data_IF_458799803010
#
_entry.id   IF_458799803010
#
_cell.length_a   1.000
_cell.length_b   1.000
_cell.length_c   1.000
_cell.angle_alpha   90.00
_cell.angle_beta   90.00
_cell.angle_gamma   90.00
#
_symmetry.space_group_name_H-M   'P 1'
#
loop_
_entity.id
_entity.type
_entity.pdbx_description
1 polymer ?
#
# COMPACT_ATOMS: atom_id res chain seq x y z
N UNK A 1 -29.01 14.72 -4.62
CA UNK A 1 -28.45 14.21 -3.27
C UNK A 1 -27.27 12.99 -4.11
N UNK A 2 -26.24 13.80 -4.81
CA UNK A 2 -25.28 12.96 -5.74
C UNK A 2 -24.17 12.94 -4.93
N UNK A 3 -23.04 11.64 -4.45
CA UNK A 3 -22.19 11.71 -4.32
C UNK A 3 -21.78 10.06 -3.42
N UNK A 4 -20.05 9.72 -3.55
CA UNK A 4 -19.79 8.33 -2.61
C UNK A 4 -19.78 9.20 -1.28
N UNK A 5 -20.14 7.77 -0.50
CA UNK A 5 -20.69 7.88 1.04
C UNK A 5 -19.42 6.81 1.37
N UNK A 6 -18.19 7.22 2.00
CA UNK A 6 -17.37 5.68 2.60
C UNK A 6 -18.13 5.32 3.90
N UNK A 7 -17.97 4.27 3.93
CA UNK A 7 -18.49 3.54 4.98
C UNK A 7 -18.19 4.56 6.66
N UNK A 8 -18.88 4.10 7.46
CA UNK A 8 -18.92 5.33 8.81
C UNK A 8 -17.66 4.92 9.64
N UNK A 9 -17.95 3.37 9.68
CA UNK A 9 -16.73 2.57 10.60
C UNK A 9 -15.88 2.00 9.44
N UNK A 10 -14.62 2.70 9.63
CA UNK A 10 -13.46 1.97 9.45
C UNK A 10 -12.69 0.59 9.69
N UNK A 11 -13.55 0.14 10.69
CA UNK A 11 -13.50 -1.19 11.50
C UNK A 11 -14.29 -2.35 11.07
N UNK A 12 -13.89 -3.34 10.18
CA UNK A 12 -14.67 -4.70 9.90
C UNK A 12 -15.16 -5.41 11.05
N UNK A 13 -14.34 -6.16 11.51
CA UNK A 13 -14.82 -6.65 13.17
C UNK A 13 -14.07 -6.24 14.25
N UNK A 14 -14.94 -5.59 15.50
CA UNK A 14 -15.01 -5.74 16.77
C UNK A 14 -14.18 -6.34 17.12
N UNK A 15 -13.34 -6.70 18.12
CA UNK A 15 -12.79 -7.71 19.03
C UNK A 15 -12.99 -7.55 20.25
N UNK A 16 -12.93 -6.02 20.40
CA UNK A 16 -13.03 -5.59 21.71
C UNK A 16 -13.20 -3.89 22.09
N UNK A 17 -13.52 -3.72 22.67
CA UNK A 17 -13.88 -1.89 22.52
C UNK A 17 -12.69 -0.97 21.88
N UNK A 18 -11.38 -1.38 22.33
CA UNK A 18 -10.46 -0.29 21.82
C UNK A 18 -9.51 -1.42 20.76
N UNK A 19 -9.43 -2.84 20.35
CA UNK A 19 -9.15 -3.49 18.86
C UNK A 19 -10.05 -3.97 18.01
N UNK A 20 -9.97 -3.96 16.92
CA UNK A 20 -10.93 -4.40 15.95
C UNK A 20 -10.13 -4.63 14.46
N UNK A 21 -10.19 -5.59 13.60
CA UNK A 21 -9.97 -5.59 12.40
C UNK A 21 -10.24 -4.61 11.47
N UNK A 22 -9.10 -3.46 10.91
CA UNK A 22 -9.24 -2.59 9.75
C UNK A 22 -9.96 -3.44 8.46
N UNK A 23 -10.29 -2.61 7.82
CA UNK A 23 -10.64 -2.82 6.44
C UNK A 23 -9.64 -2.40 5.58
N UNK A 24 -8.56 -1.63 6.39
CA UNK A 24 -7.67 -1.20 5.21
C UNK A 24 -6.50 -2.21 5.37
N UNK A 25 -6.90 -3.06 6.62
CA UNK A 25 -5.53 -4.12 6.58
C UNK A 25 -5.87 -5.22 6.00
N UNK A 26 -7.29 -5.66 5.61
CA UNK A 26 -7.65 -6.45 4.99
C UNK A 26 -7.60 -6.52 3.47
N UNK A 27 -7.29 -5.45 3.26
CA UNK A 27 -7.63 -4.82 1.80
C UNK A 27 -5.82 -4.95 0.98
N UNK A 28 -4.98 -4.54 2.11
CA UNK A 28 -4.02 -4.46 1.56
C UNK A 28 -3.48 -6.25 1.80
N UNK A 29 -3.73 -7.37 2.69
CA UNK A 29 -3.06 -8.85 2.95
C UNK A 29 -4.01 -9.46 1.68
N UNK A 30 -5.08 -8.84 1.28
CA UNK A 30 -6.17 -9.43 0.07
C UNK A 30 -5.23 -8.95 -1.46
N UNK A 31 -4.19 -7.25 -1.25
CA UNK A 31 -3.56 -6.92 -2.03
C UNK A 31 -2.72 -7.72 -2.73
N UNK A 32 -1.77 -8.19 -1.29
CA UNK A 32 -0.31 -8.71 -1.16
C UNK A 32 -0.91 -10.20 -1.55
N UNK A 33 -1.78 -10.70 -1.35
CA UNK A 33 -2.12 -12.55 -1.61
C UNK A 33 -2.33 -12.40 -3.07
N UNK A 34 -3.44 -11.75 -4.04
CA UNK A 34 -3.69 -11.68 -5.07
C UNK A 34 -2.24 -12.11 -5.62
N UNK A 35 -1.54 -10.39 -5.66
CA UNK A 35 -0.17 -10.40 -6.31
C UNK A 35 0.98 -11.73 -5.55
N UNK A 36 0.87 -12.34 -4.90
CA UNK A 36 1.54 -13.45 -4.80
C UNK A 36 0.91 -14.61 -5.66
N UNK A 37 -0.23 -14.66 -5.62
CA UNK A 37 -0.77 -15.88 -6.88
C UNK A 37 -0.95 -15.62 -7.98
N UNK A 38 -0.67 -14.31 -9.02
CA UNK A 38 -0.66 -13.94 -9.70
C UNK A 38 1.11 -14.36 -10.11
N UNK A 39 1.95 -13.89 -9.10
CA UNK A 39 3.73 -14.34 -9.24
C UNK A 39 3.83 -15.59 -9.55
N UNK A 40 2.89 -16.49 -8.91
CA UNK A 40 3.31 -17.73 -8.45
C UNK A 40 2.78 -18.73 -9.84
N UNK A 41 1.48 -18.14 -10.31
CA UNK A 41 0.94 -18.55 -11.57
C UNK A 41 2.12 -18.34 -12.81
N UNK A 42 2.19 -17.41 -13.03
CA UNK A 42 3.33 -17.13 -13.78
C UNK A 42 4.65 -17.67 -13.66
N UNK A 43 5.49 -17.84 -12.39
CA UNK A 43 6.47 -18.43 -12.41
C UNK A 43 6.02 -19.98 -12.79
N UNK A 44 5.10 -20.66 -12.24
CA UNK A 44 4.87 -22.07 -12.87
C UNK A 44 4.71 -22.35 -14.57
N UNK A 45 4.06 -21.12 -15.36
CA UNK A 45 3.88 -20.87 -16.81
C UNK A 45 5.06 -20.92 -17.49
N UNK A 46 6.27 -20.56 -16.73
CA UNK A 46 7.40 -20.09 -16.91
C UNK A 46 8.43 -21.43 -16.69
N UNK A 47 7.90 -22.66 -16.24
CA UNK A 47 8.74 -24.00 -15.91
C UNK A 47 8.66 -23.57 -14.54
N UNK A 48 9.82 -22.15 -13.93
CA UNK A 48 10.11 -22.29 -12.52
C UNK A 48 9.08 -22.60 -11.05
N UNK A 49 9.86 -23.11 -9.95
CA UNK A 49 9.36 -23.67 -8.97
C UNK A 49 8.35 -21.62 -8.48
N UNK A 50 7.02 -22.23 -7.99
CA UNK A 50 5.90 -21.28 -7.67
C UNK A 50 6.34 -20.54 -6.30
N UNK A 51 6.74 -21.81 -5.58
CA UNK A 51 7.32 -21.87 -3.90
C UNK A 51 8.37 -20.59 -3.72
N UNK A 52 9.43 -20.13 -4.53
CA UNK A 52 9.91 -19.04 -4.90
C UNK A 52 9.07 -18.00 -4.43
N UNK A 53 7.63 -17.63 -4.99
CA UNK A 53 7.38 -16.45 -5.15
C UNK A 53 7.24 -16.14 -2.88
N UNK A 54 6.36 -16.92 -2.96
CA UNK A 54 5.99 -16.94 -1.30
C UNK A 54 7.12 -17.12 -0.64
N UNK A 55 8.31 -17.53 -0.61
CA UNK A 55 9.26 -17.32 0.38
C UNK A 55 10.24 -16.27 0.28
N UNK A 56 10.18 -15.42 -1.35
CA UNK A 56 10.03 -14.49 -0.82
C UNK A 56 10.12 -13.18 -0.49
N UNK A 57 8.35 -13.64 -0.54
CA UNK A 57 7.30 -12.93 0.14
C UNK A 57 7.45 -12.43 1.30
N UNK A 58 7.76 -13.30 2.16
CA UNK A 58 8.07 -13.57 3.64
C UNK A 58 9.15 -12.93 3.87
N UNK A 59 10.49 -12.68 3.07
CA UNK A 59 11.68 -12.47 3.50
C UNK A 59 11.49 -10.55 3.90
N UNK A 60 10.41 -10.54 1.65
CA UNK A 60 10.71 -9.08 1.47
C UNK A 60 9.50 -8.15 2.67
N UNK A 61 8.73 -9.14 3.07
CA UNK A 61 8.01 -8.74 3.94
C UNK A 61 8.70 -8.01 5.71
N UNK A 62 9.27 -9.01 5.94
CA UNK A 62 10.41 -8.91 7.41
C UNK A 62 11.11 -7.79 7.10
N UNK A 63 12.01 -7.43 5.79
CA UNK A 63 12.83 -6.50 5.30
C UNK A 63 12.17 -5.29 5.21
N UNK A 64 10.57 -4.88 4.56
CA UNK A 64 10.24 -3.87 4.55
C UNK A 64 9.80 -3.36 5.87
N UNK A 65 9.24 -4.30 7.03
CA UNK A 65 9.15 -3.85 7.77
C UNK A 65 10.46 -2.88 8.82
N UNK A 66 11.35 -3.81 8.50
CA UNK A 66 12.65 -3.20 9.31
C UNK A 66 12.96 -1.76 8.33
N UNK A 67 13.10 -1.88 7.31
CA UNK A 67 13.06 -0.79 6.26
C UNK A 67 12.08 0.51 6.64
N UNK A 68 10.68 0.03 6.25
CA UNK A 68 9.70 0.76 7.01
C UNK A 68 10.23 1.55 8.20
N UNK A 69 10.66 1.20 9.31
CA UNK A 69 11.16 1.67 10.42
C UNK A 69 11.98 2.60 10.70
N UNK A 70 13.39 2.16 10.16
CA UNK A 70 14.54 2.85 9.82
C UNK A 70 14.36 4.13 9.01
N UNK A 71 13.31 3.34 8.18
CA UNK A 71 13.11 4.86 7.60
C UNK A 71 12.54 6.36 8.47
N UNK A 72 11.62 5.73 9.26
CA UNK A 72 11.10 6.43 10.33
C UNK A 72 11.63 7.13 10.96
N UNK A 73 12.95 6.40 11.78
CA UNK A 73 13.43 6.83 12.55
C UNK A 73 14.58 7.58 11.78
N UNK A 74 14.95 7.94 10.97
CA UNK A 74 15.98 8.46 10.43
C UNK A 74 15.07 9.78 9.52
N UNK A 75 14.41 9.27 8.69
CA UNK A 75 13.73 10.66 8.33
C UNK A 75 12.67 11.29 8.73
N UNK A 76 12.17 11.50 9.77
CA UNK A 76 11.30 12.33 10.62
C UNK A 76 11.30 14.07 9.81
N UNK A 77 10.40 14.45 9.38
CA UNK A 77 9.91 15.86 8.89
C UNK A 77 10.04 16.81 9.96
N UNK A 78 11.01 18.05 9.64
CA UNK A 78 11.54 18.58 10.50
C UNK A 78 9.95 19.55 11.31
N UNK A 79 9.99 19.52 12.95
CA UNK A 79 8.97 19.84 13.31
C UNK A 79 7.84 18.96 13.77
N UNK A 80 8.42 17.44 13.56
CA UNK A 80 7.56 16.20 13.70
C UNK A 80 7.85 16.20 15.25
N UNK A 81 7.24 15.60 16.17
CA UNK A 81 7.52 15.29 17.90
C UNK A 81 8.23 14.16 17.67
N UNK A 82 8.58 13.39 16.51
CA UNK A 82 9.34 11.88 16.26
C UNK A 82 10.47 11.73 15.39
N UNK A 83 11.64 11.83 15.95
CA UNK A 83 12.75 12.08 14.80
C UNK A 83 13.88 11.10 15.42
N UNK A 84 15.40 11.09 14.93
CA UNK A 84 16.23 10.63 15.38
C UNK A 84 16.75 11.17 16.90
N UNK A 85 16.80 12.78 17.08
CA UNK A 85 17.20 13.14 18.06
C UNK A 85 16.55 12.55 19.12
N UNK A 86 14.91 12.03 19.36
CA UNK A 86 14.02 11.25 20.26
C UNK A 86 14.36 9.75 20.35
N UNK A 87 14.76 9.13 19.21
CA UNK A 87 14.92 7.67 19.21
C UNK A 87 15.97 7.57 19.88
N UNK A 88 17.38 8.24 19.65
CA UNK A 88 18.27 8.21 20.14
C UNK A 88 18.69 7.90 21.77
N UNK A 89 17.75 9.57 22.40
CA UNK A 89 16.93 9.45 23.82
C UNK A 89 16.40 7.94 24.24
N UNK A 90 15.51 7.66 23.53
CA UNK A 90 14.65 6.65 23.64
C UNK A 90 14.89 5.28 22.30
N UNK A 91 16.04 4.43 22.73
CA UNK A 91 16.17 3.61 21.40
C UNK A 91 15.29 2.34 21.55
N UNK A 92 14.63 2.24 23.15
CA UNK A 92 13.33 1.21 23.21
C UNK A 92 12.15 1.63 22.16
N UNK A 93 12.06 2.51 21.66
CA UNK A 93 10.46 3.17 20.94
C UNK A 93 11.29 2.74 19.80
N UNK A 94 12.33 2.59 19.29
CA UNK A 94 12.40 1.66 17.81
C UNK A 94 11.65 0.68 17.59
N UNK A 95 11.69 -0.19 18.51
CA UNK A 95 11.24 -1.21 17.79
C UNK A 95 9.33 -1.79 18.58
N UNK A 96 9.06 -0.46 18.83
CA UNK A 96 7.33 -0.39 18.86
C UNK A 96 7.02 -0.41 18.10
N UNK A 97 6.98 -0.96 17.34
CA UNK A 97 6.35 -0.61 15.61
C UNK A 97 4.85 -0.97 15.40
N UNK A 98 4.11 -1.23 16.71
CA UNK A 98 2.93 -1.21 16.92
C UNK A 98 2.20 0.36 17.25
N UNK A 99 2.71 1.21 17.97
CA UNK A 99 2.44 2.53 17.82
C UNK A 99 2.36 3.32 16.27
N UNK A 100 2.68 2.49 15.27
CA UNK A 100 3.01 3.56 14.02
C UNK A 100 4.44 3.79 13.71
N UNK A 101 4.60 4.49 12.96
CA UNK A 101 5.74 5.27 11.77
C UNK A 101 6.58 4.41 11.63
N UNK A 102 5.79 4.06 10.16
CA UNK A 102 6.24 2.96 9.29
C UNK A 102 6.10 4.14 8.04
N UNK A 103 7.04 4.06 7.41
CA UNK A 103 7.84 4.95 6.28
C UNK A 103 7.78 4.05 4.92
N UNK A 104 6.75 4.03 3.85
CA UNK A 104 6.59 3.56 2.75
C UNK A 104 7.73 3.39 2.36
N UNK A 105 8.70 4.58 1.74
CA UNK A 105 9.79 4.67 1.22
C UNK A 105 10.81 3.54 1.63
N UNK A 106 11.23 3.44 2.87
CA UNK A 106 11.96 2.61 3.41
C UNK A 106 11.00 1.26 3.64
N UNK A 107 9.94 0.70 2.77
CA UNK A 107 9.56 -0.53 3.20
C UNK A 107 9.36 -0.76 1.96
N UNK A 108 9.50 -0.26 0.65
CA UNK A 108 9.94 -0.47 -0.42
C UNK A 108 11.55 -1.16 -0.63
N UNK A 109 12.42 -0.09 -0.01
CA UNK A 109 13.77 -0.22 -0.36
C UNK A 109 13.66 -1.64 0.21
N UNK A 110 13.13 -1.67 1.39
CA UNK A 110 13.27 -3.49 2.48
C UNK A 110 12.81 -4.06 1.93
N UNK A 111 11.60 -4.45 1.42
CA UNK A 111 11.22 -5.32 0.40
C UNK A 111 11.97 -5.58 -0.75
N UNK A 112 12.38 -5.19 -1.85
CA UNK A 112 13.41 -5.10 -2.71
C UNK A 112 14.65 -5.69 -2.41
N UNK A 113 15.39 -5.18 -1.24
CA UNK A 113 16.45 -5.83 -0.91
C UNK A 113 16.33 -7.17 -0.08
N UNK A 114 15.45 -7.59 0.50
CA UNK A 114 14.37 -9.13 0.99
C UNK A 114 14.78 -9.72 0.21
N UNK A 115 14.01 -9.43 -1.10
CA UNK A 115 13.70 -10.13 -2.31
C UNK A 115 15.12 -10.37 -3.10
N UNK A 116 16.08 -9.24 -2.72
CA UNK A 116 17.33 -10.03 -3.56
C UNK A 116 18.19 -10.73 -3.15
N UNK A 117 17.66 -10.60 -1.79
CA UNK A 117 18.64 -11.49 -0.58
C UNK A 117 18.30 -12.70 -0.78
N UNK A 118 16.85 -13.45 -0.72
CA UNK A 118 16.68 -14.43 -1.43
C UNK A 118 16.61 -15.02 -2.82
N UNK A 119 16.48 -14.27 -3.41
CA UNK A 119 17.07 -14.58 -5.19
C UNK A 119 18.55 -14.98 -5.18
N UNK A 120 19.62 -14.27 -4.58
CA UNK A 120 21.14 -14.86 -4.27
C UNK A 120 20.96 -15.52 -3.27
N UNK A 121 20.34 -15.91 -2.42
CA UNK A 121 20.44 -17.39 -1.23
C UNK A 121 20.12 -18.82 -1.89
N UNK A 122 18.45 -18.78 -3.14
CA UNK A 122 18.16 -19.64 -3.89
C UNK A 122 19.16 -19.89 -5.50
N UNK A 123 19.99 -18.98 -5.42
CA UNK A 123 20.64 -19.00 -6.87
C UNK A 123 19.37 -18.46 -8.07
N UNK A 124 18.75 -17.62 -7.56
CA UNK A 124 17.26 -17.35 -9.05
C UNK A 124 18.08 -16.15 -9.49
N UNK A 125 17.59 -16.07 -10.79
CA UNK A 125 17.77 -14.37 -11.27
C UNK A 125 17.17 -13.55 -10.91
N UNK A 126 17.29 -12.30 -10.13
CA UNK A 126 16.63 -11.71 -9.62
C UNK A 126 15.61 -10.58 -10.52
N UNK A 127 16.26 -10.65 -11.62
CA UNK A 127 15.44 -9.45 -12.72
C UNK A 127 14.17 -10.57 -12.62
N UNK A 128 14.29 -11.25 -13.01
CA UNK A 128 13.37 -12.34 -13.56
C UNK A 128 12.14 -12.73 -12.46
N UNK A 129 12.89 -12.77 -11.42
CA UNK A 129 11.84 -12.83 -10.19
C UNK A 129 11.15 -11.42 -9.63
N UNK A 130 11.50 -9.85 -10.24
CA UNK A 130 11.21 -8.86 -9.91
C UNK A 130 9.72 -9.10 -11.11
N UNK A 131 10.31 -9.56 -12.36
CA UNK A 131 9.47 -9.06 -13.60
C UNK A 131 8.02 -9.91 -12.83
N UNK A 132 7.89 -11.22 -11.99
CA UNK A 132 7.00 -11.82 -11.70
C UNK A 132 6.40 -11.26 -10.50
N UNK A 133 7.09 -10.40 -9.71
CA UNK A 133 6.23 -9.78 -8.76
C UNK A 133 5.56 -8.30 -9.48
N UNK A 134 6.16 -7.36 -10.48
CA UNK A 134 6.11 -6.08 -10.46
C UNK A 134 4.27 -6.13 -11.04
N UNK A 135 3.97 -6.75 -11.52
CA UNK A 135 2.50 -6.62 -12.39
C UNK A 135 1.78 -6.93 -10.61
N UNK A 136 2.03 -7.58 -9.85
CA UNK A 136 1.47 -8.25 -8.71
C UNK A 136 1.33 -6.68 -7.38
N UNK A 137 2.62 -6.09 -7.63
CA UNK A 137 2.35 -4.63 -6.68
C UNK A 137 1.18 -3.76 -7.62
N UNK A 138 1.29 -3.42 -8.65
CA UNK A 138 0.24 -2.67 -9.35
C UNK A 138 -0.96 -3.30 -8.85
N UNK A 139 -1.33 -4.45 -8.95
CA UNK A 139 -2.66 -5.15 -8.28
C UNK A 139 -3.06 -4.99 -6.88
N UNK A 140 -1.55 -4.87 -6.32
CA UNK A 140 -1.74 -4.88 -4.59
C UNK A 140 -2.24 -3.49 -4.10
N UNK A 141 -1.45 -2.21 -5.46
CA UNK A 141 -1.88 -1.36 -5.31
C UNK A 141 -3.26 -0.71 -5.72
N UNK A 142 -4.02 -1.02 -6.46
CA UNK A 142 -5.46 -1.14 -7.11
C UNK A 142 -6.49 -1.11 -6.13
N UNK A 143 -6.01 -2.35 -5.29
CA UNK A 143 -6.83 -2.80 -3.94
C UNK A 143 -6.66 -2.13 -2.77
N UNK A 144 -5.84 -1.86 -2.66
CA UNK A 144 -5.20 -0.75 -1.22
C UNK A 144 -5.54 1.15 -1.23
N UNK A 145 -6.08 1.74 -2.58
CA UNK A 145 -6.52 2.84 -2.76
C UNK A 145 -7.96 2.35 -2.34
N UNK A 146 -8.48 1.62 -2.10
CA UNK A 146 -9.99 1.11 -1.41
C UNK A 146 -9.54 1.85 0.16
N UNK A 147 -8.77 1.50 0.03
CA UNK A 147 -8.37 1.40 2.08
C UNK A 147 -8.53 3.27 1.97
N UNK A 148 -7.72 4.11 1.41
CA UNK A 148 -8.17 5.15 1.82
C UNK A 148 -9.41 5.88 1.24
N UNK A 149 -10.54 5.32 0.57
CA UNK A 149 -11.76 5.47 0.54
C UNK A 149 -12.61 5.26 1.86
N UNK A 150 -12.28 3.60 2.57
CA UNK A 150 -12.60 4.07 3.74
C UNK A 150 -12.66 4.85 4.75
N UNK A 151 -11.18 5.15 4.94
CA UNK A 151 -10.42 5.80 5.55
C UNK A 151 -10.90 7.21 5.59
N UNK A 152 -11.77 7.90 4.29
CA UNK A 152 -11.66 8.63 4.36
C UNK A 152 -10.35 9.89 4.25
N UNK A 153 -9.33 9.30 3.06
CA UNK A 153 -7.49 10.15 3.22
C UNK A 153 -7.15 9.66 2.24
N UNK A 154 -6.48 11.19 1.92
CA UNK A 154 -6.33 10.78 0.55
C UNK A 154 -6.70 11.06 -0.43
N UNK A 155 -8.09 12.43 -0.22
CA UNK A 155 -9.02 12.82 -1.59
C UNK A 155 -8.02 13.76 -1.80
N UNK A 156 -9.00 14.43 -3.02
CA UNK A 156 -9.05 15.68 -4.16
C UNK A 156 -9.29 16.76 -3.31
N UNK A 157 -9.44 17.89 -4.31
CA UNK A 157 -9.74 19.26 -3.92
C UNK A 157 -11.01 18.99 -3.98
N UNK A 158 -12.15 20.36 -3.81
CA UNK A 158 -14.10 20.22 -3.93
C UNK A 158 -13.97 19.78 -5.56
N UNK A 159 -14.87 19.50 -6.34
CA UNK A 159 -15.28 19.24 -7.42
C UNK A 159 -17.01 19.44 -6.94
N UNK A 160 -17.48 19.91 -8.88
CA UNK A 160 -19.30 19.36 -8.98
C UNK A 160 -19.57 18.22 -9.88
N UNK A 161 -18.67 17.34 -9.45
CA UNK A 161 -18.44 16.20 -10.43
C UNK A 161 -19.92 15.26 -9.47
N UNK A 162 -20.52 14.77 -9.97
CA UNK A 162 -21.88 14.23 -9.58
C UNK A 162 -21.19 12.83 -8.43
N UNK A 163 -19.94 12.16 -9.26
CA UNK A 163 -19.64 11.08 -8.90
C UNK A 163 -18.19 11.23 -7.44
N UNK A 164 -18.54 12.58 -6.76
CA UNK A 164 -17.42 13.57 -5.83
C UNK A 164 -17.68 12.65 -4.39
N UNK A 165 -16.55 12.66 -3.70
CA UNK A 165 -16.90 12.21 -2.13
C UNK A 165 -17.33 12.69 -1.36
N UNK A 166 -17.82 12.82 -0.73
CA UNK A 166 -18.41 13.07 0.72
C UNK A 166 -17.26 13.04 1.88
N UNK A 167 -16.65 13.99 2.39
CA UNK A 167 -15.81 13.61 3.63
C UNK A 167 -16.58 13.88 4.61
N UNK A 168 -16.22 12.89 6.12
CA UNK A 168 -16.43 13.76 7.39
C UNK A 168 -16.18 15.08 7.15
N UNK A 169 -16.23 15.87 8.47
CA UNK A 169 -15.58 16.90 9.00
C UNK A 169 -14.50 16.81 9.53
N UNK A 170 -14.51 15.75 10.32
CA UNK A 170 -13.25 15.19 10.88
C UNK A 170 -12.38 14.45 10.51
N UNK A 171 -12.17 14.25 9.68
CA UNK A 171 -11.31 13.47 8.30
C UNK A 171 -11.34 14.92 7.28
N UNK A 172 -11.47 16.05 7.56
CA UNK A 172 -11.16 17.29 6.47
C UNK A 172 -9.87 17.63 6.74
N UNK A 173 -8.71 17.44 6.01
CA UNK A 173 -7.57 18.67 6.22
C UNK A 173 -7.82 19.91 5.74
N UNK A 174 -6.81 20.94 6.26
CA UNK A 174 -6.49 22.36 5.95
C UNK A 174 -5.98 22.61 4.47
N UNK A 175 -7.47 23.48 3.73
CA UNK A 175 -8.19 24.25 4.08
C UNK A 175 -9.65 23.68 4.25
N UNK A 176 -9.97 22.46 3.88
CA UNK A 176 -11.54 21.99 3.52
C UNK A 176 -11.79 21.33 5.16
N UNK A 177 -11.59 22.23 6.40
CA UNK A 177 -12.09 21.91 7.72
C UNK A 177 -12.90 23.11 8.04
N UNK A 178 -12.57 24.18 7.41
CA UNK A 178 -13.54 25.53 7.46
C UNK A 178 -15.17 25.39 6.86
N UNK A 179 -16.16 24.65 7.50
CA UNK A 179 -17.28 24.68 7.10
C UNK A 179 -17.95 25.85 6.81
N UNK A 180 -17.34 26.78 7.03
CA UNK A 180 -18.24 28.27 6.64
C UNK A 180 -18.10 28.33 4.58
N UNK A 181 -16.83 27.69 4.36
CA UNK A 181 -16.08 28.09 3.40
C UNK A 181 -16.77 26.62 2.38
N UNK A 182 -16.78 25.27 3.06
CA UNK A 182 -16.88 24.03 2.81
C UNK A 182 -17.71 23.42 3.06
N UNK A 183 -18.77 23.99 2.93
CA UNK A 183 -20.16 23.06 4.13
C UNK A 183 -20.03 21.42 3.65
N UNK A 184 -20.79 21.02 4.41
CA UNK A 184 -21.43 19.29 4.92
C UNK A 184 -21.29 18.29 3.40
N UNK A 185 -21.92 19.23 2.53
CA UNK A 185 -22.28 19.08 1.37
C UNK A 185 -20.90 18.78 -0.10
N UNK A 186 -20.32 19.58 0.46
CA UNK A 186 -19.10 19.73 -0.37
C UNK A 186 -18.84 18.39 -0.87
N UNK A 187 -18.30 17.90 -2.09
CA UNK A 187 -18.38 16.86 -2.75
C UNK A 187 -16.13 17.19 -3.24
N UNK A 188 -15.95 16.38 -3.03
CA UNK A 188 -14.43 16.51 -3.40
C UNK A 188 -13.72 15.45 -4.21
N UNK A 189 -12.78 15.03 -5.27
CA UNK A 189 -12.55 14.51 -5.98
C UNK A 189 -11.76 12.81 -5.58
N UNK A 190 -12.55 11.90 -6.09
CA UNK A 190 -12.08 10.64 -5.54
C UNK A 190 -10.92 10.32 -6.24
N UNK A 191 -10.11 10.80 -5.60
CA UNK A 191 -8.47 10.31 -6.57
C UNK A 191 -7.94 9.13 -6.01
N UNK A 192 -8.79 8.22 -4.86
CA UNK A 192 -8.64 6.99 -4.73
C UNK A 192 -9.08 5.96 -5.90
N UNK A 193 -10.00 6.57 -6.34
CA UNK A 193 -10.35 6.05 -7.55
C UNK A 193 -9.71 5.74 -8.87
N UNK A 194 -9.41 7.79 -9.15
CA UNK A 194 -8.52 7.53 -10.36
C UNK A 194 -7.06 7.00 -10.42
N UNK A 195 -6.78 6.53 -9.09
CA UNK A 195 -5.62 6.10 -8.66
C UNK A 195 -5.55 4.11 -9.00
N UNK A 196 -6.53 3.90 -8.17
CA UNK A 196 -6.98 2.48 -8.24
C UNK A 196 -7.31 2.15 -9.66
N UNK A 197 -7.86 2.68 -10.76
CA UNK A 197 -7.98 2.43 -11.99
C UNK A 197 -7.10 2.00 -12.97
N UNK A 198 -5.85 4.01 -12.27
CA UNK A 198 -5.00 3.44 -13.26
C UNK A 198 -3.95 2.13 -12.88
N UNK A 199 -3.65 2.16 -11.18
CA UNK A 199 -3.17 1.31 -10.96
C UNK A 199 -3.28 -0.51 -11.87
N UNK A 200 -4.85 -0.54 -11.74
CA UNK A 200 -5.18 -1.58 -12.26
C UNK A 200 -5.10 -2.02 -13.88
N UNK A 201 -5.00 -0.67 -14.44
CA UNK A 201 -4.83 -0.73 -16.39
C UNK A 201 -3.07 -0.70 -16.21
N UNK A 202 -2.30 -0.53 -15.35
CA UNK A 202 -0.71 -0.87 -15.44
C UNK A 202 -0.92 -2.45 -15.12
N UNK A 203 -1.21 -3.09 -14.08
CA UNK A 203 -1.16 -4.68 -13.59
C UNK A 203 -1.49 -5.41 -15.21
N UNK A 204 -3.06 -4.45 -16.06
CA UNK A 204 -3.21 -5.53 -17.00
C UNK A 204 -2.15 -4.99 -18.31
N UNK A 205 -1.45 -4.25 -18.20
CA UNK A 205 -0.37 -3.78 -19.43
C UNK A 205 0.37 -4.67 -19.26
N UNK A 206 1.55 -4.45 -17.94
CA UNK A 206 2.57 -5.37 -17.58
C UNK A 206 1.92 -6.76 -17.73
N UNK A 207 0.91 -7.34 -17.12
CA UNK A 207 0.73 -8.85 -17.42
C UNK A 207 0.43 -9.23 -19.34
N UNK A 208 0.11 -8.11 -19.71
CA UNK A 208 -0.08 -8.45 -21.33
C UNK A 208 1.15 -8.04 -22.11
N UNK A 209 2.01 -7.45 -21.53
CA UNK A 209 3.37 -7.36 -21.84
C UNK A 209 4.30 -8.75 -21.67
N UNK A 210 4.16 -9.61 -20.59
CA UNK A 210 4.95 -10.15 -19.55
C UNK A 210 4.39 -11.73 -20.83
N UNK A 211 3.45 -11.87 -21.31
CA UNK A 211 2.49 -13.05 -22.00
C UNK A 211 3.25 -12.55 -23.07
N UNK A 212 3.65 -11.43 -23.78
CA UNK A 212 3.85 -11.44 -25.56
C UNK A 212 5.60 -10.99 -25.39
N UNK A 213 5.75 -10.70 -24.19
CA UNK A 213 7.77 -11.46 -24.09
C UNK A 213 8.16 -12.54 -23.85
N UNK A 214 7.68 -13.70 -23.61
CA UNK A 214 7.39 -15.03 -22.91
C UNK A 214 8.42 -15.53 -24.18
N UNK A 215 8.66 -15.59 -25.05
CA UNK A 215 9.56 -16.13 -26.45
C UNK A 215 10.17 -15.74 -26.82
N UNK A 216 10.76 -13.68 -26.31
CA UNK A 216 12.17 -13.50 -26.20
C UNK A 216 12.96 -12.86 -25.06
N UNK A 217 12.41 -13.33 -23.73
CA UNK A 217 13.55 -13.38 -23.02
C UNK A 217 14.05 -14.54 -22.54
N UNK A 218 14.15 -15.86 -23.22
CA UNK A 218 14.74 -16.63 -22.62
C UNK A 218 15.74 -17.23 -23.74
#
# INVERSE_FOLDING_TARGET
EGGMRPPVDPILIHITPSFGIHWYGILIVTGIMLGAVYGSWRAREDGEDPDHIWNALLLAIVFAIIGARLYHVFSSPEGGSVGWSYYRENPWEIFKIWKGGLGIYGAIVGGVVGMLVYAKQAKLRPLQWLDYGAPGLALGQAIGRWGNFINQELYGPPTNSSWGLIIEPQHRIVPYNDLTTYPLDTLFHPTFLYESVWCFLVFVALAAIAVKLKDKIL
#
